data_IF_899787970386
#
_entry.id   IF_899787970386
#
_cell.length_a   1.000
_cell.length_b   1.000
_cell.length_c   1.000
_cell.angle_alpha   90.00
_cell.angle_beta   90.00
_cell.angle_gamma   90.00
#
_symmetry.space_group_name_H-M   'P 1'
#
loop_
_entity.id
_entity.type
_entity.pdbx_description
1 polymer ?
#
# COMPACT_ATOMS: atom_id res chain seq x y z
N UNK A 1 -17.24 8.64 38.92
CA UNK A 1 -17.19 7.76 38.67
C UNK A 1 -16.18 7.43 38.39
N UNK A 2 -15.24 6.14 38.39
CA UNK A 2 -14.06 5.34 38.00
C UNK A 2 -14.18 4.84 36.80
N UNK A 3 -15.48 4.25 36.60
CA UNK A 3 -15.16 3.20 34.97
C UNK A 3 -16.49 3.94 34.92
N UNK A 4 -16.70 3.96 33.35
CA UNK A 4 -17.89 3.90 32.48
C UNK A 4 -17.83 2.54 31.72
N UNK A 5 -19.00 1.50 31.48
CA UNK A 5 -19.47 0.64 30.22
C UNK A 5 -19.68 1.39 29.06
N UNK A 6 -18.87 1.49 28.00
CA UNK A 6 -19.46 1.68 26.35
C UNK A 6 -20.69 1.38 26.47
N UNK A 7 -21.72 2.36 25.96
CA UNK A 7 -22.92 1.72 25.23
C UNK A 7 -23.79 1.38 23.75
N UNK A 8 -24.29 0.92 23.59
CA UNK A 8 -24.37 0.18 22.26
C UNK A 8 -24.13 1.36 21.00
N UNK A 9 -23.96 2.49 21.13
CA UNK A 9 -23.89 3.66 20.35
C UNK A 9 -22.84 4.53 20.76
N UNK A 10 -22.03 3.70 21.61
CA UNK A 10 -20.25 4.02 21.79
C UNK A 10 -19.56 3.37 20.98
N UNK A 11 -19.86 2.57 20.40
CA UNK A 11 -18.72 1.60 19.78
C UNK A 11 -19.25 1.66 18.08
N UNK A 12 -18.57 2.33 17.67
CA UNK A 12 -18.85 1.96 15.93
C UNK A 12 -17.12 1.22 15.40
N UNK A 13 -17.65 0.51 14.35
CA UNK A 13 -17.16 -0.06 13.67
C UNK A 13 -17.22 0.31 11.90
N UNK A 14 -16.38 1.28 11.43
CA UNK A 14 -16.24 1.79 10.50
C UNK A 14 -15.14 1.75 9.70
N UNK A 15 -15.92 1.38 8.19
CA UNK A 15 -14.49 1.11 6.98
C UNK A 15 -13.72 2.50 6.52
N UNK A 16 -13.25 2.67 6.88
CA UNK A 16 -11.96 3.99 5.86
C UNK A 16 -11.88 3.56 4.56
N UNK A 17 -12.38 3.93 3.70
CA UNK A 17 -11.69 4.18 2.24
C UNK A 17 -10.90 5.35 1.85
N UNK A 18 -9.24 4.32 1.61
CA UNK A 18 -8.79 5.75 0.76
C UNK A 18 -8.24 5.53 0.01
N UNK A 19 -8.30 6.41 -1.44
CA UNK A 19 -7.66 6.46 -2.62
C UNK A 19 -6.54 6.62 -3.06
N UNK A 20 -5.62 5.73 -2.70
CA UNK A 20 -4.27 6.70 -2.90
C UNK A 20 -3.98 6.61 -4.88
N UNK A 21 -3.46 7.96 -5.49
CA UNK A 21 -3.45 7.91 -6.42
C UNK A 21 -2.34 7.73 -7.06
N UNK A 22 -1.88 6.02 -8.06
CA UNK A 22 -0.46 6.39 -8.31
C UNK A 22 -0.38 6.36 -9.79
N UNK A 23 0.82 6.72 -9.91
CA UNK A 23 1.91 6.86 -11.45
C UNK A 23 2.61 6.05 -11.64
N UNK A 24 3.11 5.15 -12.91
CA UNK A 24 3.93 4.90 -13.42
C UNK A 24 4.20 5.11 -14.58
N UNK A 25 5.70 6.28 -14.45
CA UNK A 25 6.33 6.44 -15.98
C UNK A 25 7.22 5.37 -16.39
N UNK A 26 7.45 5.01 -17.23
CA UNK A 26 8.52 3.95 -18.36
C UNK A 26 8.67 5.05 -19.27
N UNK A 27 10.28 4.91 -19.28
CA UNK A 27 10.99 5.91 -20.35
C UNK A 27 12.21 5.08 -20.21
N UNK A 28 12.95 4.31 -21.62
CA UNK A 28 14.22 3.86 -21.70
C UNK A 28 13.93 2.19 -21.08
N UNK A 29 13.02 2.05 -20.77
CA UNK A 29 13.60 0.63 -19.77
C UNK A 29 13.65 0.81 -18.26
N UNK A 30 13.73 2.20 -17.72
CA UNK A 30 13.66 2.61 -16.24
C UNK A 30 12.17 2.75 -16.02
N UNK A 31 11.66 2.42 -14.97
CA UNK A 31 10.28 2.57 -14.14
C UNK A 31 10.53 3.83 -13.35
N UNK A 32 9.35 4.78 -13.17
CA UNK A 32 9.15 5.97 -12.28
C UNK A 32 8.05 5.28 -11.19
N UNK A 33 8.20 5.89 -10.65
CA UNK A 33 6.55 5.12 -9.17
C UNK A 33 6.56 6.86 -8.80
N UNK A 34 5.25 7.72 -9.05
CA UNK A 34 4.82 9.01 -8.55
C UNK A 34 5.99 9.88 -9.09
N UNK A 35 6.59 10.04 -10.31
CA UNK A 35 7.54 10.85 -10.70
C UNK A 35 8.93 11.18 -9.84
N UNK A 36 8.81 10.13 -9.15
CA UNK A 36 10.47 9.68 -7.93
C UNK A 36 11.65 9.60 -8.92
N UNK A 37 12.67 10.50 -8.87
CA UNK A 37 13.55 10.25 -9.45
C UNK A 37 14.83 9.47 -9.13
N UNK A 38 16.00 9.37 -8.94
CA UNK A 38 16.93 9.27 -8.08
C UNK A 38 17.57 10.02 -7.35
N UNK A 39 17.20 10.00 -5.68
CA UNK A 39 17.80 10.29 -4.66
C UNK A 39 18.83 9.81 -4.04
N UNK A 40 20.00 10.81 -3.80
CA UNK A 40 21.34 10.75 -3.52
C UNK A 40 21.56 11.06 -1.72
N UNK A 41 22.41 9.95 -0.77
CA UNK A 41 22.38 10.49 0.54
C UNK A 41 24.11 10.81 0.44
N UNK A 42 24.23 10.50 2.21
CA UNK A 42 25.89 10.97 2.36
C UNK A 42 26.37 9.51 1.64
N UNK A 43 26.02 8.31 1.59
CA UNK A 43 26.86 7.15 1.18
C UNK A 43 26.93 6.39 -0.30
N UNK A 44 25.48 6.88 -0.83
CA UNK A 44 24.96 6.91 -2.02
C UNK A 44 24.62 7.56 -2.38
N UNK A 45 25.93 8.29 -3.52
CA UNK A 45 26.19 9.03 -4.78
C UNK A 45 25.07 8.92 -6.11
N UNK A 46 24.78 9.81 -6.49
CA UNK A 46 24.48 9.46 -7.79
C UNK A 46 25.42 8.46 -8.76
N UNK A 47 25.23 7.49 -9.57
CA UNK A 47 23.29 7.45 -9.78
C UNK A 47 23.43 6.31 -8.81
N UNK A 48 23.33 6.42 -8.08
CA UNK A 48 23.13 5.21 -6.86
C UNK A 48 21.81 5.97 -5.80
N UNK A 49 20.83 4.92 -5.47
CA UNK A 49 19.51 5.62 -4.96
C UNK A 49 19.69 5.20 -3.80
N UNK A 50 19.18 6.57 -3.11
CA UNK A 50 19.05 5.85 -1.11
C UNK A 50 18.57 4.92 -0.80
N UNK A 51 17.61 4.54 -1.27
CA UNK A 51 16.97 3.72 -0.95
C UNK A 51 17.17 2.98 -1.56
N UNK A 52 18.44 1.78 -2.04
CA UNK A 52 19.07 1.10 -2.51
C UNK A 52 18.94 0.18 -3.41
N UNK A 53 17.58 0.67 -4.00
CA UNK A 53 16.48 0.30 -5.64
C UNK A 53 16.50 1.13 -6.56
N UNK A 54 16.54 0.87 -7.82
CA UNK A 54 16.43 1.55 -8.07
C UNK A 54 15.09 2.53 -8.70
N UNK A 55 15.22 3.62 -9.02
CA UNK A 55 13.90 4.29 -9.23
C UNK A 55 12.75 3.31 -10.22
N UNK A 56 11.63 3.72 -9.46
CA UNK A 56 10.34 2.91 -9.71
C UNK A 56 10.23 1.50 -8.52
N UNK A 57 11.29 1.67 -7.89
CA UNK A 57 11.18 0.31 -7.43
C UNK A 57 11.14 0.57 -5.82
N UNK A 58 9.96 0.27 -5.32
CA UNK A 58 9.57 0.03 -3.47
C UNK A 58 10.25 -1.09 -2.54
N UNK A 59 11.67 -0.65 -1.91
CA UNK A 59 12.01 -0.97 -0.70
C UNK A 59 11.33 -1.52 -0.37
N UNK A 60 11.17 -3.08 0.31
CA UNK A 60 10.73 -3.66 1.00
C UNK A 60 11.54 -3.80 2.39
N UNK A 61 12.33 -3.32 2.78
CA UNK A 61 13.39 -3.29 3.73
C UNK A 61 13.56 -2.02 4.29
N UNK A 62 13.32 -1.34 4.80
CA UNK A 62 13.32 -0.08 5.17
C UNK A 62 14.85 0.25 6.37
N UNK A 63 15.29 -0.49 6.82
CA UNK A 63 16.22 -0.59 7.70
C UNK A 63 17.59 -0.58 6.57
N UNK A 64 17.28 -0.89 6.00
CA UNK A 64 18.77 -0.36 5.02
C UNK A 64 18.67 0.69 4.09
N UNK A 65 18.66 1.61 4.09
CA UNK A 65 18.68 3.42 3.38
C UNK A 65 19.89 3.64 3.56
N UNK A 66 20.52 4.54 2.82
CA UNK A 66 21.87 4.92 2.81
C UNK A 66 22.75 4.68 3.36
N UNK A 67 22.99 3.01 2.86
CA UNK A 67 24.15 2.17 3.13
C UNK A 67 24.74 1.61 2.45
N UNK A 68 26.42 1.71 2.62
CA UNK A 68 27.66 1.52 1.89
C UNK A 68 28.37 0.40 2.38
N UNK A 69 28.72 -0.67 2.02
CA UNK A 69 29.79 -2.02 2.28
C UNK A 69 31.26 -1.73 3.18
N UNK A 70 31.58 -1.85 4.07
CA UNK A 70 32.39 -1.13 4.78
C UNK A 70 32.88 -0.26 5.86
N UNK A 71 31.72 0.74 5.64
CA UNK A 71 31.23 1.98 6.22
C UNK A 71 30.16 1.79 7.16
N UNK A 72 28.82 1.23 6.68
CA UNK A 72 27.61 1.20 7.68
C UNK A 72 27.12 -0.26 6.77
N UNK A 73 27.76 -1.17 6.82
CA UNK A 73 27.02 -2.60 6.07
C UNK A 73 25.24 -2.62 6.23
N UNK A 74 25.32 -3.40 5.45
CA UNK A 74 24.06 -3.92 4.66
C UNK A 74 23.51 -4.85 6.59
N UNK A 75 22.10 -4.34 7.06
CA UNK A 75 21.88 -5.21 7.80
C UNK A 75 20.75 -6.52 7.02
N UNK A 76 21.07 -7.76 7.39
CA UNK A 76 20.24 -8.63 6.41
C UNK A 76 19.46 -9.45 7.83
N UNK A 77 18.34 -10.32 7.57
CA UNK A 77 17.63 -11.03 8.42
C UNK A 77 18.23 -12.30 8.38
N UNK A 78 18.67 -12.67 9.40
CA UNK A 78 19.70 -14.05 9.70
C UNK A 78 18.24 -14.77 10.55
N UNK A 79 19.06 -16.45 10.32
CA UNK A 79 18.35 -17.42 11.03
C UNK A 79 19.47 -18.32 11.39
N UNK A 80 20.30 -18.07 12.75
CA UNK A 80 21.07 -19.39 13.38
C UNK A 80 20.67 -21.11 12.76
N UNK A 81 21.67 -21.61 12.75
CA UNK A 81 21.52 -23.27 12.50
C UNK A 81 21.43 -23.58 13.82
N UNK A 82 20.23 -23.89 14.18
CA UNK A 82 20.44 -24.47 15.51
C UNK A 82 19.95 -26.67 15.61
N UNK A 83 20.42 -26.82 16.42
CA UNK A 83 20.21 -28.36 16.72
C UNK A 83 19.24 -28.69 17.42
N UNK A 84 18.33 -27.65 17.87
CA UNK A 84 16.79 -28.32 18.56
C UNK A 84 15.87 -28.77 18.03
N UNK A 85 15.88 -29.05 16.90
CA UNK A 85 15.70 -29.73 15.58
C UNK A 85 13.78 -29.29 15.45
N UNK A 86 13.57 -27.81 16.01
CA UNK A 86 12.46 -27.11 15.26
C UNK A 86 12.72 -26.92 13.85
N UNK A 87 12.05 -27.76 13.01
CA UNK A 87 12.68 -27.79 11.69
C UNK A 87 11.49 -27.00 10.92
N UNK A 88 11.81 -25.15 10.99
CA UNK A 88 11.03 -24.66 9.88
C UNK A 88 11.68 -24.95 8.28
N UNK A 89 10.26 -25.97 7.58
CA UNK A 89 9.82 -26.55 6.62
C UNK A 89 10.02 -25.16 5.36
N UNK A 90 11.63 -24.97 5.18
CA UNK A 90 11.18 -24.03 3.81
C UNK A 90 11.20 -24.24 2.52
N UNK A 91 9.89 -24.71 2.04
CA UNK A 91 10.02 -24.60 0.21
C UNK A 91 10.81 -24.00 -0.76
N UNK A 92 11.65 -24.88 -1.43
CA UNK A 92 12.61 -24.35 -2.15
C UNK A 92 12.65 -24.30 -3.78
N UNK A 93 11.19 -23.36 -4.48
CA UNK A 93 11.45 -23.22 -5.31
C UNK A 93 11.50 -22.50 -6.54
N UNK A 94 11.78 -21.14 -5.56
CA UNK A 94 12.33 -19.78 -6.35
C UNK A 94 13.58 -19.03 -5.24
N UNK A 95 13.93 -19.34 -3.75
CA UNK A 95 14.17 -18.71 -3.32
C UNK A 95 14.56 -18.74 -2.10
N UNK A 96 14.30 -20.09 -1.23
CA UNK A 96 14.65 -20.62 -0.14
C UNK A 96 16.21 -21.53 -0.32
N UNK A 97 16.71 -21.45 0.81
CA UNK A 97 17.74 -22.55 1.37
C UNK A 97 17.53 -23.98 1.09
N UNK A 98 18.17 -24.50 -0.27
CA UNK A 98 18.31 -25.97 -0.94
C UNK A 98 18.57 -26.91 0.34
N UNK A 99 18.58 -28.04 0.41
CA UNK A 99 18.32 -29.09 1.32
C UNK A 99 20.26 -29.24 1.38
N UNK A 100 20.95 -29.05 0.07
CA UNK A 100 22.17 -28.76 -0.07
C UNK A 100 22.79 -27.66 0.78
N UNK A 101 22.08 -26.81 0.24
CA UNK A 101 23.32 -25.19 1.37
C UNK A 101 22.18 -25.50 2.61
N UNK A 102 21.43 -26.37 3.36
CA UNK A 102 21.32 -26.07 4.66
C UNK A 102 22.53 -27.52 5.11
N UNK A 103 22.55 -28.66 4.61
CA UNK A 103 23.64 -29.65 5.07
C UNK A 103 25.19 -28.94 5.55
N UNK A 104 25.40 -28.00 3.85
CA UNK A 104 26.65 -27.00 3.87
C UNK A 104 26.55 -26.49 4.95
N UNK A 105 25.77 -26.34 5.79
CA UNK A 105 26.62 -25.14 6.80
C UNK A 105 26.94 -26.03 8.40
N UNK A 106 27.47 -25.39 9.15
CA UNK A 106 27.72 -25.96 10.75
C UNK A 106 26.50 -25.53 11.44
N UNK A 107 26.57 -26.21 12.90
CA UNK A 107 25.91 -25.74 13.99
C UNK A 107 26.46 -24.71 14.36
N UNK A 108 25.15 -23.01 14.52
CA UNK A 108 25.54 -21.82 14.57
C UNK A 108 25.96 -21.36 13.82
N UNK A 109 25.95 -21.58 12.36
CA UNK A 109 25.99 -20.79 11.28
C UNK A 109 24.79 -19.80 10.75
N UNK A 110 25.02 -18.93 10.00
CA UNK A 110 23.82 -18.05 9.65
C UNK A 110 23.60 -18.12 8.30
N UNK A 111 22.34 -18.38 8.38
CA UNK A 111 21.88 -18.54 6.68
C UNK A 111 21.17 -16.83 6.90
N UNK A 112 21.73 -16.29 5.84
CA UNK A 112 20.89 -14.83 5.60
C UNK A 112 20.47 -14.41 4.41
N UNK A 113 19.51 -13.74 4.53
CA UNK A 113 18.37 -13.16 3.23
C UNK A 113 19.28 -12.77 2.30
N UNK A 114 18.68 -12.91 1.06
CA UNK A 114 19.22 -11.44 0.07
C UNK A 114 18.37 -10.12 -0.16
N UNK A 115 19.01 -9.27 -0.34
CA UNK A 115 19.21 -7.97 -0.36
C UNK A 115 19.63 -7.22 -1.72
N UNK A 116 19.17 -6.58 -2.25
CA UNK A 116 17.89 -5.82 -2.01
C UNK A 116 16.47 -6.58 -2.41
N UNK A 117 15.58 -6.33 -1.49
CA UNK A 117 14.47 -7.40 -1.27
C UNK A 117 13.84 -5.74 -2.20
N UNK A 118 12.84 -5.88 -3.46
CA UNK A 118 12.30 -4.40 -3.98
C UNK A 118 10.49 -4.91 -4.51
N UNK A 119 9.69 -4.25 -4.51
CA UNK A 119 8.84 -4.70 -5.15
C UNK A 119 8.64 -3.63 -6.32
N UNK A 120 8.34 -3.58 -7.70
CA UNK A 120 7.60 -3.15 -8.84
C UNK A 120 6.73 -4.05 -10.01
N UNK A 121 6.44 -2.49 -10.97
CA UNK A 121 5.59 -3.20 -12.00
C UNK A 121 6.74 -4.35 -12.82
N UNK A 122 5.69 -5.18 -13.25
CA UNK A 122 6.36 -6.02 -14.12
C UNK A 122 6.01 -6.72 -15.44
N UNK A 123 6.62 -6.12 -16.75
CA UNK A 123 6.38 -6.95 -17.82
C UNK A 123 6.36 -8.19 -18.01
N UNK A 124 5.22 -9.08 -18.91
CA UNK A 124 5.47 -10.21 -19.21
C UNK A 124 4.81 -10.58 -20.41
N UNK A 125 5.72 -10.70 -21.64
CA UNK A 125 4.81 -10.80 -23.42
C UNK A 125 5.08 -12.50 -23.07
N UNK A 126 4.08 -12.81 -23.66
CA UNK A 126 3.67 -14.40 -23.75
C UNK A 126 3.24 -14.36 -25.46
N UNK A 127 4.11 -15.34 -26.12
CA UNK A 127 4.30 -15.70 -27.22
C UNK A 127 3.48 -17.08 -27.53
N UNK A 128 3.38 -17.72 -26.63
CA UNK A 128 2.91 -19.20 -26.48
C UNK A 128 2.39 -19.71 -25.00
N UNK A 129 0.99 -19.48 -24.86
CA UNK A 129 0.11 -18.93 -23.52
C UNK A 129 0.01 -20.60 -23.45
N UNK A 130 -0.24 -21.20 -24.29
CA UNK A 130 -0.56 -22.45 -23.87
C UNK A 130 0.29 -24.02 -24.87
N UNK A 131 1.67 -24.34 -24.45
CA UNK A 131 2.29 -25.80 -25.23
C UNK A 131 1.41 -27.02 -24.43
N UNK A 132 2.16 -28.17 -24.76
CA UNK A 132 1.58 -29.28 -24.76
C UNK A 132 2.67 -29.77 -23.57
N UNK A 133 2.11 -30.62 -23.17
CA UNK A 133 2.33 -31.52 -21.23
C UNK A 133 2.43 -32.82 -21.09
N UNK A 134 2.50 -33.21 -22.97
CA UNK A 134 2.34 -34.51 -23.30
C UNK A 134 3.29 -35.44 -22.90
N UNK A 135 3.31 -36.41 -22.10
CA UNK A 135 4.60 -37.28 -21.44
C UNK A 135 5.82 -36.00 -20.49
N UNK A 136 5.14 -34.70 -20.04
CA UNK A 136 6.09 -33.87 -19.37
C UNK A 136 5.91 -33.87 -18.34
N UNK A 137 6.94 -33.63 -17.16
CA UNK A 137 6.78 -33.33 -16.22
C UNK A 137 5.86 -32.10 -15.77
N UNK A 138 5.66 -31.32 -14.30
CA UNK A 138 4.42 -30.47 -14.09
C UNK A 138 5.81 -29.13 -14.57
N UNK A 139 6.90 -29.52 -14.19
CA UNK A 139 8.39 -28.59 -14.53
C UNK A 139 8.43 -28.02 -15.73
N UNK A 140 8.03 -29.13 -16.85
CA UNK A 140 8.43 -29.17 -18.20
C UNK A 140 7.64 -29.01 -19.17
N UNK A 141 6.44 -28.97 -18.49
CA UNK A 141 5.63 -28.13 -19.63
C UNK A 141 5.29 -27.10 -19.97
N UNK A 142 5.14 -27.16 -21.34
CA UNK A 142 5.31 -25.92 -22.22
C UNK A 142 4.70 -24.30 -22.03
N UNK A 143 3.71 -24.83 -21.00
CA UNK A 143 2.80 -23.88 -20.62
C UNK A 143 3.32 -22.46 -20.01
N UNK A 144 2.81 -21.05 -20.26
CA UNK A 144 2.86 -20.29 -19.45
C UNK A 144 2.23 -20.57 -18.12
N UNK A 145 2.86 -20.85 -16.87
CA UNK A 145 2.27 -20.75 -15.60
C UNK A 145 1.09 -19.82 -15.35
N UNK A 146 1.87 -18.25 -15.38
CA UNK A 146 1.54 -17.02 -14.77
C UNK A 146 0.00 -17.13 -15.92
N UNK A 147 0.07 -16.99 -17.52
CA UNK A 147 -1.21 -16.76 -17.63
C UNK A 147 -2.31 -18.13 -17.65
N UNK A 148 -1.66 -20.16 -17.14
CA UNK A 148 -2.29 -20.70 -16.71
C UNK A 148 -3.00 -20.29 -15.31
N UNK A 149 -2.66 -19.75 -14.49
CA UNK A 149 -2.77 -19.47 -13.27
C UNK A 149 -4.18 -18.30 -13.58
N UNK A 150 -3.78 -17.52 -14.32
CA UNK A 150 -5.22 -16.55 -14.52
C UNK A 150 -6.31 -16.86 -15.53
N UNK A 151 -6.27 -17.94 -15.71
CA UNK A 151 -7.44 -18.70 -16.58
C UNK A 151 -8.79 -18.91 -16.22
N UNK A 152 -8.40 -19.78 -14.84
CA UNK A 152 -9.76 -19.28 -14.25
C UNK A 152 -10.44 -17.92 -13.30
N UNK A 153 -9.18 -17.30 -13.35
CA UNK A 153 -9.81 -15.72 -12.48
C UNK A 153 -10.47 -14.53 -14.05
N UNK A 154 -9.69 -15.21 -15.24
CA UNK A 154 -10.59 -14.57 -16.44
C UNK A 154 -11.94 -15.19 -16.58
N UNK A 155 -12.25 -16.54 -16.59
CA UNK A 155 -13.35 -17.02 -16.55
C UNK A 155 -14.47 -16.82 -15.73
N UNK A 156 -14.11 -16.42 -14.49
CA UNK A 156 -14.82 -15.97 -13.15
C UNK A 156 -15.05 -14.59 -13.43
N UNK A 157 -14.55 -13.78 -14.08
CA UNK A 157 -14.85 -12.82 -14.76
C UNK A 157 -15.67 -12.53 -16.26
N UNK A 158 -15.45 -13.39 -16.59
CA UNK A 158 -16.50 -13.45 -17.68
C UNK A 158 -18.13 -13.24 -17.78
N UNK A 159 -18.54 -12.77 -16.77
CA UNK A 159 -19.93 -12.12 -16.25
C UNK A 159 -19.90 -10.35 -16.30
N UNK A 160 -18.46 -10.16 -15.95
CA UNK A 160 -18.63 -8.58 -16.50
C UNK A 160 -18.77 -8.09 -17.43
N UNK A 161 -17.99 -9.03 -18.40
CA UNK A 161 -17.25 -8.80 -19.97
C UNK A 161 -17.12 -9.92 -20.75
N UNK A 162 -17.83 -9.82 -21.91
CA UNK A 162 -17.22 -11.46 -22.71
C UNK A 162 -15.83 -11.20 -22.87
N UNK A 163 -15.04 -10.19 -23.39
CA UNK A 163 -13.25 -9.76 -23.60
C UNK A 163 -13.03 -10.58 -22.70
N UNK A 164 -13.36 -10.80 -20.91
CA UNK A 164 -12.66 -12.09 -20.24
C UNK A 164 -12.05 -13.27 -20.47
N UNK A 165 -13.26 -14.15 -21.52
CA UNK A 165 -13.44 -15.19 -21.71
C UNK A 165 -12.63 -15.41 -22.38
N UNK A 166 -11.55 -16.77 -22.34
CA UNK A 166 -10.49 -17.57 -22.74
C UNK A 166 -10.68 -17.64 -24.69
N UNK A 167 -12.02 -17.98 -24.81
CA UNK A 167 -12.20 -18.48 -25.75
C UNK A 167 -13.69 -17.83 -26.25
N UNK A 168 -13.89 -17.16 -27.70
CA UNK A 168 -15.37 -17.28 -27.88
C UNK A 168 -15.14 -17.12 -29.41
N UNK A 169 -16.45 -17.48 -29.85
CA UNK A 169 -16.79 -17.92 -31.26
C UNK A 169 -16.64 -16.80 -32.08
N UNK A 170 -16.18 -16.70 -32.98
CA UNK A 170 -15.95 -16.39 -34.46
C UNK A 170 -17.49 -15.02 -34.82
N UNK A 171 -18.59 -15.76 -34.45
CA UNK A 171 -19.76 -14.80 -34.41
C UNK A 171 -19.89 -13.62 -33.33
N UNK A 172 -19.37 -13.51 -32.57
CA UNK A 172 -18.23 -11.83 -31.90
C UNK A 172 -17.34 -11.41 -32.18
N UNK A 173 -17.48 -10.11 -32.93
CA UNK A 173 -16.49 -9.41 -33.51
C UNK A 173 -15.06 -10.54 -33.80
N UNK A 174 -15.60 -10.97 -34.58
CA UNK A 174 -14.21 -12.18 -34.77
C UNK A 174 -13.73 -13.18 -34.40
N UNK A 175 -14.04 -13.43 -33.28
CA UNK A 175 -13.67 -14.72 -31.71
C UNK A 175 -12.28 -14.23 -31.74
N UNK A 176 -12.27 -15.38 -30.72
CA UNK A 176 -10.67 -15.42 -30.23
C UNK A 176 -10.17 -16.27 -29.50
N UNK A 177 -9.02 -16.97 -29.56
CA UNK A 177 -8.50 -17.66 -28.69
C UNK A 177 -7.44 -17.24 -27.55
N UNK A 178 -7.52 -17.09 -26.19
CA UNK A 178 -6.17 -16.32 -25.65
C UNK A 178 -5.51 -17.31 -25.60
N UNK A 179 -5.53 -18.57 -26.04
CA UNK A 179 -4.33 -19.95 -25.57
C UNK A 179 -3.44 -19.77 -26.48
N UNK A 180 -4.10 -19.51 -28.02
CA UNK A 180 -3.11 -19.48 -29.09
C UNK A 180 -2.48 -17.87 -29.18
N UNK A 181 -3.13 -17.28 -28.52
CA UNK A 181 -2.65 -15.35 -29.10
C UNK A 181 -1.50 -14.79 -28.84
N UNK A 182 -0.87 -14.04 -28.80
CA UNK A 182 -0.03 -13.64 -28.44
C UNK A 182 -0.55 -12.53 -27.18
N UNK A 183 0.00 -12.59 -26.05
CA UNK A 183 -0.52 -11.89 -24.88
C UNK A 183 0.70 -10.85 -24.27
N UNK A 184 0.56 -9.65 -23.31
CA UNK A 184 1.02 -8.87 -22.54
C UNK A 184 0.30 -8.81 -21.50
N UNK A 185 1.27 -9.22 -19.71
CA UNK A 185 0.53 -9.53 -19.05
C UNK A 185 1.37 -8.11 -18.34
N UNK A 186 0.51 -7.08 -17.45
CA UNK A 186 1.44 -6.78 -16.67
C UNK A 186 0.93 -6.51 -15.17
N UNK A 187 1.85 -7.08 -14.54
CA UNK A 187 1.58 -7.17 -13.02
C UNK A 187 2.00 -5.80 -12.54
N UNK A 188 0.89 -5.99 -11.49
CA UNK A 188 0.59 -4.30 -10.26
C UNK A 188 1.06 -5.07 -8.85
N UNK A 189 1.85 -5.04 -8.65
CA UNK A 189 1.87 -5.54 -6.85
C UNK A 189 0.82 -4.82 -6.11
N UNK A 190 0.61 -5.62 -5.26
CA UNK A 190 -0.89 -5.47 -4.19
C UNK A 190 -0.08 -4.26 -3.39
N UNK A 191 1.22 -4.09 -2.72
CA UNK A 191 1.76 -2.81 -2.56
C UNK A 191 1.11 -1.57 -2.80
N UNK A 192 0.92 -0.85 -4.33
CA UNK A 192 0.70 0.24 -5.02
C UNK A 192 -0.88 0.54 -4.93
N UNK A 193 -1.90 -0.72 -4.92
CA UNK A 193 -3.15 -0.79 -4.92
C UNK A 193 -3.83 -0.82 -3.46
N UNK A 194 -3.39 -1.66 -2.29
CA UNK A 194 -3.60 -2.26 -1.18
C UNK A 194 -4.57 -3.42 -1.53
N UNK A 195 -6.31 -2.33 -1.40
CA UNK A 195 -6.94 -3.72 -1.50
C UNK A 195 -7.42 -4.26 -2.56
N UNK A 196 -7.70 -3.04 -4.11
CA UNK A 196 -7.84 -3.28 -5.57
C UNK A 196 -7.92 -2.25 -5.60
N UNK A 197 -7.26 -2.23 -7.21
CA UNK A 197 -7.25 -0.89 -7.90
C UNK A 197 -9.18 -0.46 -7.99
N UNK A 198 -9.12 0.71 -8.33
CA UNK A 198 -10.19 1.65 -8.38
C UNK A 198 -11.07 1.61 -9.90
N UNK A 199 -11.62 0.80 -9.86
CA UNK A 199 -12.78 0.58 -10.79
C UNK A 199 -12.93 1.79 -11.84
N UNK A 200 -13.08 1.91 -13.30
CA UNK A 200 -12.63 3.37 -13.56
C UNK A 200 -11.94 4.52 -13.69
N UNK A 201 -10.84 4.30 -13.09
CA UNK A 201 -9.46 5.24 -12.96
C UNK A 201 -8.47 4.70 -13.60
N UNK A 202 -8.48 3.56 -14.01
CA UNK A 202 -6.89 3.05 -15.31
C UNK A 202 -6.97 3.81 -16.30
N UNK A 203 -5.84 3.69 -16.52
CA UNK A 203 -5.24 4.49 -17.43
C UNK A 203 -4.18 3.97 -18.15
N UNK A 204 -3.93 3.66 -18.97
CA UNK A 204 -2.86 3.52 -19.91
C UNK A 204 -2.52 4.20 -21.32
N UNK A 205 -0.90 4.90 -21.08
CA UNK A 205 -0.77 5.54 -22.21
C UNK A 205 0.49 5.38 -23.15
N UNK A 206 0.24 5.57 -24.41
CA UNK A 206 1.43 4.73 -25.07
C UNK A 206 2.12 6.27 -25.60
N UNK A 207 3.49 6.88 -25.68
CA UNK A 207 3.80 7.96 -26.24
C UNK A 207 5.08 7.30 -26.99
N UNK A 208 5.19 7.92 -28.03
CA UNK A 208 6.14 7.83 -29.22
C UNK A 208 6.92 9.15 -29.55
N UNK A 209 7.95 8.98 -29.08
CA UNK A 209 8.99 10.30 -29.54
C UNK A 209 8.51 11.69 -28.77
N UNK A 210 7.98 11.37 -27.38
CA UNK A 210 7.17 12.46 -26.58
C UNK A 210 5.88 12.70 -26.76
N UNK A 211 5.85 12.24 -27.99
CA UNK A 211 3.78 12.55 -28.66
C UNK A 211 3.17 11.24 -28.23
N UNK A 212 1.67 11.72 -27.75
CA UNK A 212 0.53 10.54 -27.11
C UNK A 212 0.07 10.36 -28.50
N UNK A 213 0.13 8.67 -28.66
CA UNK A 213 0.12 7.87 -29.53
C UNK A 213 -1.13 7.11 -29.43
N UNK A 214 -1.75 7.19 -28.13
CA UNK A 214 -2.40 5.87 -27.12
C UNK A 214 -2.66 6.12 -26.64
N UNK A 215 -4.24 6.12 -25.57
CA UNK A 215 -4.76 5.98 -24.42
C UNK A 215 -5.57 4.50 -24.49
N UNK A 216 -5.56 4.19 -23.37
CA UNK A 216 -6.17 3.15 -23.16
C UNK A 216 -7.24 3.57 -21.77
N UNK A 217 -8.43 3.73 -21.64
CA UNK A 217 -9.22 4.35 -20.13
C UNK A 217 -10.42 2.65 -20.29
N UNK A 218 -10.68 2.35 -19.05
CA UNK A 218 -11.69 1.57 -18.13
C UNK A 218 -12.62 2.68 -17.90
N UNK A 219 -13.60 3.01 -18.94
CA UNK A 219 -14.51 3.96 -19.10
C UNK A 219 -15.80 3.28 -18.52
N UNK A 220 -16.18 2.36 -18.55
CA UNK A 220 -17.23 1.54 -18.06
C UNK A 220 -17.02 0.58 -17.06
N UNK A 221 -15.91 0.64 -16.18
CA UNK A 221 -16.19 0.14 -14.98
C UNK A 221 -16.10 -1.58 -14.79
N UNK A 222 -16.08 -1.83 -15.92
CA UNK A 222 -16.13 -3.49 -15.81
C UNK A 222 -14.99 -4.12 -16.37
N UNK A 223 -13.81 -3.13 -16.19
CA UNK A 223 -12.73 -3.92 -16.62
C UNK A 223 -12.16 -4.09 -17.91
N UNK A 224 -12.78 -3.62 -18.97
CA UNK A 224 -12.58 -3.47 -20.79
C UNK A 224 -11.55 -2.52 -20.23
N UNK A 225 -10.25 -2.44 -21.12
CA UNK A 225 -9.30 -1.17 -21.32
C UNK A 225 -9.94 -0.97 -22.49
N UNK A 226 -10.15 0.10 -22.72
CA UNK A 226 -10.71 0.98 -24.11
C UNK A 226 -10.27 1.63 -25.22
N UNK A 227 -9.69 1.92 -26.13
CA UNK A 227 -8.88 2.52 -26.58
C UNK A 227 -9.41 3.61 -26.79
N UNK A 228 -9.50 5.05 -26.27
CA UNK A 228 -10.18 6.00 -26.26
C UNK A 228 -9.67 7.15 -27.29
N UNK A 229 -8.33 7.34 -27.31
CA UNK A 229 -7.25 7.96 -28.16
C UNK A 229 -6.37 7.44 -28.90
N UNK A 230 -6.40 7.82 -30.03
CA UNK A 230 -6.61 9.24 -31.00
C UNK A 230 -8.58 9.22 -31.23
N UNK A 231 -8.70 9.81 -30.94
CA UNK A 231 -10.26 9.66 -31.80
C UNK A 231 -10.17 9.90 -32.54
N UNK A 232 -11.61 9.24 -33.59
CA UNK A 232 -11.71 8.94 -34.59
C UNK A 232 -10.90 7.90 -35.55
N UNK A 233 -9.97 7.59 -35.16
CA UNK A 233 -9.23 5.85 -35.41
C UNK A 233 -10.20 5.31 -35.48
N UNK A 234 -9.57 4.54 -36.82
CA UNK A 234 -10.34 3.34 -37.37
C UNK A 234 -10.53 2.26 -35.86
N UNK A 235 -9.84 2.17 -34.43
CA UNK A 235 -9.80 1.42 -33.50
C UNK A 235 -9.84 2.01 -32.15
N UNK A 236 -10.58 3.15 -32.38
CA UNK A 236 -11.34 3.93 -31.18
C UNK A 236 -12.65 3.58 -30.58
N UNK A 237 -12.52 3.33 -29.73
CA UNK A 237 -14.28 2.74 -28.88
C UNK A 237 -13.52 0.86 -28.81
N UNK A 238 -12.41 0.23 -29.16
CA UNK A 238 -11.97 -1.45 -29.36
C UNK A 238 -11.73 -1.37 -27.74
N UNK A 239 -11.40 -2.69 -27.63
CA UNK A 239 -11.24 -3.79 -26.60
C UNK A 239 -10.03 -3.59 -26.30
N UNK A 240 -8.94 -3.28 -26.10
CA UNK A 240 -7.58 -3.56 -25.81
C UNK A 240 -7.41 -4.39 -25.35
N UNK A 241 -7.79 -4.57 -24.08
CA UNK A 241 -7.39 -5.74 -22.99
C UNK A 241 -8.47 -5.55 -21.98
N UNK A 242 -8.10 -6.10 -21.14
CA UNK A 242 -9.10 -5.95 -19.47
C UNK A 242 -7.63 -6.24 -18.49
N UNK A 243 -8.65 -5.60 -16.82
CA UNK A 243 -8.01 -5.71 -16.17
C UNK A 243 -8.70 -6.10 -14.77
N UNK A 244 -7.58 -6.87 -14.00
CA UNK A 244 -7.65 -7.31 -12.87
C UNK A 244 -7.76 -7.08 -12.26
N UNK A 245 -8.83 -6.21 -11.32
CA UNK A 245 -8.54 -5.26 -10.53
C UNK A 245 -8.34 -5.20 -8.85
N UNK A 246 -8.96 -6.92 -8.69
CA UNK A 246 -8.35 -7.18 -7.45
C UNK A 246 -7.03 -8.15 -7.53
N UNK A 247 -6.70 -8.69 -8.18
CA UNK A 247 -5.21 -9.36 -8.48
C UNK A 247 -4.47 -8.24 -8.91
N UNK A 248 -4.31 -7.70 -9.35
CA UNK A 248 -3.44 -6.10 -10.12
C UNK A 248 -2.69 -6.52 -11.49
N UNK A 249 -3.35 -7.94 -12.20
CA UNK A 249 -3.40 -8.05 -13.65
C UNK A 249 -3.85 -7.33 -14.66
N UNK A 250 -3.10 -6.89 -15.60
CA UNK A 250 -3.38 -5.95 -16.81
C UNK A 250 -3.51 -6.79 -18.15
N UNK A 251 -4.35 -7.54 -18.51
CA UNK A 251 -3.97 -8.34 -20.09
C UNK A 251 -4.28 -7.68 -20.95
N UNK A 252 -3.58 -7.05 -21.97
CA UNK A 252 -3.52 -6.61 -22.99
C UNK A 252 -3.34 -8.16 -24.09
N UNK A 253 -4.38 -8.00 -25.21
CA UNK A 253 -4.63 -8.50 -26.23
C UNK A 253 -4.53 -7.57 -27.64
N UNK A 254 -4.91 -6.08 -27.54
CA UNK A 254 -4.62 -5.24 -28.66
C UNK A 254 -3.54 -5.40 -29.82
N UNK A 255 -3.83 -6.33 -31.05
CA UNK A 255 -2.90 -6.79 -32.13
C UNK A 255 -2.60 -5.51 -33.22
N UNK A 256 -3.64 -4.50 -33.06
CA UNK A 256 -3.34 -3.65 -34.10
C UNK A 256 -2.69 -2.29 -34.20
N UNK A 257 -1.97 -1.44 -35.20
CA UNK A 257 -1.12 -0.64 -34.96
C UNK A 257 -1.61 0.34 -34.70
N UNK A 258 -1.02 1.50 -33.67
CA UNK A 258 -1.64 2.75 -33.23
C UNK A 258 -1.77 3.83 -34.32
N UNK A 259 -0.63 3.94 -35.22
CA UNK A 259 -0.07 4.71 -36.41
C UNK A 259 -0.34 3.89 -37.94
N UNK A 260 -0.78 5.06 -38.67
CA UNK A 260 -0.76 4.84 -39.95
C UNK A 260 0.33 4.33 -40.46
N UNK A 261 0.56 2.76 -40.87
CA UNK A 261 1.48 1.74 -41.42
C UNK A 261 2.06 3.18 -42.69
N UNK A 262 1.80 3.49 -43.34
CA UNK A 262 2.16 4.83 -44.42
C UNK A 262 3.42 5.32 -44.37
N UNK A 263 3.44 5.64 -42.60
CA UNK A 263 4.57 6.62 -42.28
C UNK A 263 5.84 5.49 -42.19
N UNK A 264 6.95 5.13 -43.31
CA UNK A 264 7.85 4.34 -43.28
C UNK A 264 9.26 4.80 -42.63
N UNK A 265 8.79 6.11 -41.85
CA UNK A 265 10.10 6.72 -41.12
C UNK A 265 9.83 6.98 -39.41
N UNK A 266 8.73 6.75 -38.95
CA UNK A 266 8.82 7.66 -37.85
C UNK A 266 8.54 6.00 -36.68
N UNK A 267 10.01 5.84 -36.45
CA UNK A 267 11.02 5.12 -35.35
C UNK A 267 10.50 3.70 -35.00
N UNK A 268 10.37 2.62 -35.88
CA UNK A 268 10.67 0.83 -35.45
C UNK A 268 10.78 1.20 -33.93
N UNK A 269 10.24 0.04 -33.42
CA UNK A 269 10.35 -0.55 -32.32
C UNK A 269 11.43 -1.81 -32.44
N UNK A 270 12.37 -2.08 -31.60
CA UNK A 270 13.30 -3.20 -32.11
C UNK A 270 13.03 -4.23 -30.91
N UNK A 271 12.00 -4.59 -31.00
CA UNK A 271 11.08 -5.83 -30.02
C UNK A 271 11.26 -7.06 -30.29
N UNK A 272 12.69 -7.91 -29.52
CA UNK A 272 12.76 -8.91 -29.82
C UNK A 272 13.87 -9.80 -30.78
N UNK A 273 15.17 -10.47 -29.99
CA UNK A 273 15.97 -11.05 -31.37
C UNK A 273 15.59 -11.34 -32.78
N UNK A 274 15.38 -10.78 -33.93
CA UNK A 274 15.26 -10.73 -35.16
C UNK A 274 14.99 -9.56 -35.81
N UNK A 275 15.38 -9.31 -37.27
CA UNK A 275 15.05 -8.31 -38.09
C UNK A 275 13.92 -7.94 -38.08
N UNK A 276 12.82 -7.83 -37.42
CA UNK A 276 11.32 -7.87 -38.08
C UNK A 276 10.70 -6.46 -37.16
N UNK A 277 10.56 -5.46 -38.31
CA UNK A 277 10.61 -4.17 -37.93
C UNK A 277 8.76 -4.23 -36.95
N UNK A 278 8.80 -3.78 -35.61
CA UNK A 278 7.04 -3.85 -35.27
C UNK A 278 6.58 -2.71 -34.70
N UNK A 279 5.28 -1.97 -35.80
CA UNK A 279 4.74 -1.33 -35.93
C UNK A 279 3.97 -1.23 -33.78
N UNK A 280 3.86 -0.08 -33.45
CA UNK A 280 3.30 0.34 -31.77
C UNK A 280 2.25 -0.23 -31.98
N UNK A 281 1.79 -0.75 -30.94
CA UNK A 281 0.80 -1.70 -30.82
C UNK A 281 0.22 -2.03 -29.39
N UNK A 282 -0.53 -2.22 -28.81
CA UNK A 282 -0.82 -2.36 -27.34
C UNK A 282 -0.64 -4.06 -27.01
N UNK A 283 -0.12 -4.70 -27.45
CA UNK A 283 0.77 -5.89 -26.57
C UNK A 283 1.99 -6.05 -26.59
N UNK A 284 2.83 -4.59 -26.65
CA UNK A 284 4.16 -4.01 -26.51
C UNK A 284 4.23 -2.97 -25.96
N UNK A 285 3.26 -2.54 -25.25
CA UNK A 285 2.97 -1.91 -23.94
C UNK A 285 3.84 -2.15 -22.78
N UNK A 286 4.75 -1.28 -22.39
CA UNK A 286 5.70 -1.34 -21.04
C UNK A 286 6.91 -2.11 -21.27
N UNK A 287 7.36 -1.99 -22.53
CA UNK A 287 8.68 -3.14 -23.38
C UNK A 287 10.36 -2.44 -22.04
N UNK A 288 10.73 -3.59 -21.76
CA UNK A 288 11.62 -2.79 -20.91
C UNK A 288 11.44 -3.01 -19.18
N UNK A 289 9.76 -3.34 -19.00
CA UNK A 289 9.48 -3.37 -17.69
C UNK A 289 10.23 -4.29 -16.92
N UNK A 290 11.18 -4.98 -16.93
CA UNK A 290 11.68 -6.36 -16.06
C UNK A 290 10.89 -7.66 -16.97
N UNK A 291 11.15 -7.54 -18.37
CA UNK A 291 10.61 -8.57 -19.10
C UNK A 291 12.61 -9.24 -19.43
N UNK A 292 13.54 -8.49 -19.04
CA UNK A 292 14.69 -9.19 -19.47
C UNK A 292 14.96 -8.30 -20.83
N UNK A 293 14.36 -7.65 -21.52
CA UNK A 293 14.81 -6.85 -22.87
C UNK A 293 15.84 -5.58 -22.08
N UNK A 294 17.58 -5.75 -22.80
CA UNK A 294 17.85 -5.01 -22.85
C UNK A 294 17.45 -3.71 -23.83
N UNK A 295 17.32 -2.72 -23.82
CA UNK A 295 16.74 -1.28 -24.64
C UNK A 295 18.44 -0.84 -24.69
N UNK A 296 18.92 -0.67 -26.18
CA UNK A 296 19.79 -0.20 -26.11
C UNK A 296 19.84 0.82 -27.23
N UNK A 297 20.63 2.14 -26.85
CA UNK A 297 20.20 3.27 -28.31
C UNK A 297 20.98 3.37 -29.31
N UNK A 298 21.38 2.16 -29.72
CA UNK A 298 22.16 2.22 -30.84
C UNK A 298 21.66 0.47 -31.31
N UNK A 299 21.39 0.84 -32.75
CA UNK A 299 21.09 -0.43 -33.31
C UNK A 299 19.48 -1.48 -33.51
N UNK A 300 19.86 -2.47 -33.66
CA UNK A 300 18.46 -3.35 -33.83
C UNK A 300 17.36 -3.07 -32.99
N UNK A 301 17.58 -3.00 -31.93
CA UNK A 301 16.69 -3.24 -30.20
C UNK A 301 16.90 -1.66 -29.80
N UNK A 302 16.45 -0.77 -30.61
CA UNK A 302 16.09 0.94 -30.30
C UNK A 302 14.75 0.34 -30.22
N UNK A 303 14.33 1.10 -28.49
CA UNK A 303 12.83 1.29 -27.92
C UNK A 303 13.04 2.93 -27.10
N UNK A 304 13.98 3.61 -28.12
CA UNK A 304 14.62 4.41 -27.94
C UNK A 304 13.47 5.64 -27.78
N UNK A 305 12.58 5.59 -28.19
CA UNK A 305 11.19 6.72 -28.93
C UNK A 305 10.30 5.96 -27.70
N UNK A 306 10.33 4.91 -27.40
CA UNK A 306 8.78 4.47 -26.71
C UNK A 306 8.63 5.05 -24.87
N UNK A 307 7.87 5.66 -24.86
CA UNK A 307 7.29 5.95 -23.52
C UNK A 307 6.22 5.35 -23.31
N UNK A 308 6.30 5.06 -21.43
CA UNK A 308 4.60 4.68 -21.27
C UNK A 308 4.53 5.23 -19.78
N UNK A 309 3.12 5.20 -19.77
CA UNK A 309 2.42 5.95 -18.50
C UNK A 309 1.12 5.03 -18.06
N UNK A 310 1.18 4.42 -16.86
CA UNK A 310 -0.03 3.89 -16.07
C UNK A 310 -0.24 4.53 -15.02
N UNK A 311 -1.52 5.11 -14.90
CA UNK A 311 -2.17 5.72 -13.86
C UNK A 311 -3.55 4.73 -13.50
N UNK A 312 -3.54 4.89 -11.78
CA UNK A 312 -4.76 4.56 -11.34
C UNK A 312 -4.80 4.94 -9.97
N UNK A 313 -5.76 4.69 -9.29
CA UNK A 313 -6.41 5.20 -7.93
C UNK A 313 -6.11 3.33 -7.14
N UNK A 314 -5.86 3.35 -6.44
CA UNK A 314 -5.97 1.91 -5.41
C UNK A 314 -7.01 2.26 -4.90
N UNK A 315 -7.07 1.33 -3.80
CA UNK A 315 -8.54 1.11 -2.98
C UNK A 315 -7.94 0.72 -1.66
N UNK A 316 -7.69 1.15 -0.52
CA UNK A 316 -7.15 0.65 0.85
C UNK A 316 -8.70 0.69 1.57
N UNK A 317 -8.73 -0.18 2.25
CA UNK A 317 -9.85 -0.53 3.16
C UNK A 317 -9.30 -0.49 4.68
N UNK A 318 -9.43 0.45 5.84
CA UNK A 318 -8.45 -0.18 6.94
C UNK A 318 -9.90 0.28 8.03
N UNK A 319 -9.88 -1.27 8.57
CA UNK A 319 -11.37 -0.93 10.14
C UNK A 319 -10.41 -0.25 10.65
N UNK A 320 -11.79 0.89 11.31
CA UNK A 320 -11.88 1.39 12.33
C UNK A 320 -12.63 1.61 13.59
N UNK A 321 -12.36 1.23 14.60
CA UNK A 321 -13.24 1.17 15.99
C UNK A 321 -13.30 2.96 16.26
N UNK A 322 -14.33 3.47 16.23
CA UNK A 322 -14.73 4.23 17.09
C UNK A 322 -14.76 4.12 18.30
N UNK A 323 -14.25 4.78 19.15
CA UNK A 323 -15.30 4.60 20.85
C UNK A 323 -14.99 5.70 21.53
N UNK A 324 -16.55 6.21 21.48
CA UNK A 324 -17.15 7.47 22.28
C UNK A 324 -16.85 7.30 23.68
N UNK A 325 -16.11 7.92 24.61
CA UNK A 325 -16.21 7.81 25.91
C UNK A 325 -16.26 9.33 26.47
N UNK A 326 -17.89 8.96 26.68
CA UNK A 326 -18.20 10.44 27.10
C UNK A 326 -18.29 10.80 29.24
N UNK A 327 -17.42 12.10 28.74
CA UNK A 327 -17.38 12.42 30.56
C UNK A 327 -18.69 12.98 30.85
N UNK A 328 -20.13 12.64 30.93
CA UNK A 328 -20.99 13.70 31.69
C UNK A 328 -21.15 14.54 32.70
N UNK A 329 -21.95 15.71 32.50
CA UNK A 329 -22.12 16.65 33.74
C UNK A 329 -21.96 15.76 35.18
N UNK A 330 -21.47 16.25 36.09
CA UNK A 330 -21.71 15.67 37.57
C UNK A 330 -20.81 14.34 37.41
N UNK A 331 -20.31 13.46 36.63
CA UNK A 331 -19.80 11.91 36.83
C UNK A 331 -18.95 11.93 36.85
N UNK A 332 -17.71 13.30 36.69
CA UNK A 332 -16.30 12.76 36.93
C UNK A 332 -15.97 12.65 38.51
N UNK A 333 -14.82 11.81 39.06
CA UNK A 333 -14.54 12.20 40.19
C UNK A 333 -13.51 13.53 40.61
N UNK A 334 -13.88 14.05 41.85
CA UNK A 334 -13.09 15.12 41.86
C UNK A 334 -12.53 14.53 42.94
N UNK A 335 -11.32 14.98 43.30
CA UNK A 335 -10.39 14.86 44.79
C UNK A 335 -10.72 15.18 46.12
N UNK A 336 -11.32 14.43 47.06
CA UNK A 336 -11.33 14.62 48.15
C UNK A 336 -10.17 15.13 49.35
N UNK A 337 -9.07 15.38 48.94
CA UNK A 337 -7.84 15.02 49.04
C UNK A 337 -7.64 16.50 49.82
N UNK A 338 -7.11 16.41 50.97
CA UNK A 338 -7.02 17.97 51.71
C UNK A 338 -5.88 18.99 51.43
N UNK A 339 -5.30 18.70 50.33
CA UNK A 339 -4.18 19.53 49.59
C UNK A 339 -4.75 20.78 49.06
N UNK A 340 -5.85 20.98 49.50
CA UNK A 340 -6.51 22.26 49.70
C UNK A 340 -7.04 23.59 49.99
N UNK A 341 -6.02 23.39 51.27
CA UNK A 341 -5.84 24.32 52.51
C UNK A 341 -5.45 25.62 52.24
N UNK A 342 -5.58 26.40 52.35
CA UNK A 342 -4.77 27.87 51.48
C UNK A 342 -4.17 28.06 52.92
N UNK A 343 -2.74 28.01 52.42
CA UNK A 343 -1.24 28.17 52.94
C UNK A 343 -1.41 29.30 54.27
N UNK A 344 -0.98 29.26 54.95
CA UNK A 344 -0.17 30.07 56.28
C UNK A 344 -1.95 30.52 57.28
N UNK A 345 -2.92 29.32 57.31
CA UNK A 345 -4.09 29.43 58.29
C UNK A 345 -4.25 28.72 59.19
N UNK A 346 -4.50 29.31 60.75
CA UNK A 346 -4.59 28.00 61.52
C UNK A 346 -5.54 26.85 61.79
N UNK A 347 -4.75 25.94 61.48
CA UNK A 347 -5.68 24.73 61.34
C UNK A 347 -6.16 23.85 62.67
N UNK A 348 -6.14 24.34 63.77
CA UNK A 348 -6.66 24.40 65.17
C UNK A 348 -6.91 25.42 65.48
N UNK A 349 -8.67 25.32 66.35
CA UNK A 349 -9.11 26.51 67.08
C UNK A 349 -8.35 26.54 68.83
N UNK A 350 -8.41 25.14 69.31
CA UNK A 350 -7.75 25.01 70.47
C UNK A 350 -7.32 23.68 70.82
N UNK A 351 -6.06 23.68 71.64
CA UNK A 351 -5.37 22.12 71.76
C UNK A 351 -5.39 22.18 73.20
N UNK A 352 -5.60 20.76 73.44
CA UNK A 352 -5.97 20.77 75.38
C UNK A 352 -5.45 19.51 75.28
N UNK A 353 -5.05 18.75 76.61
CA UNK A 353 -4.93 17.39 77.23
C UNK A 353 -6.15 16.80 77.13
N UNK A 354 -7.83 17.38 76.60
CA UNK A 354 -8.99 16.80 77.10
C UNK A 354 -9.43 17.01 75.71
N UNK A 355 -10.03 18.20 74.55
CA UNK A 355 -10.30 18.90 74.09
C UNK A 355 -9.13 19.04 72.83
N UNK A 356 -9.69 18.89 71.62
CA UNK A 356 -9.04 18.95 70.01
C UNK A 356 -10.59 19.44 69.49
N UNK A 357 -10.16 20.43 68.97
CA UNK A 357 -11.16 21.36 68.05
C UNK A 357 -10.74 21.84 67.08
N UNK A 358 -10.71 21.21 65.61
CA UNK A 358 -10.29 21.85 64.48
C UNK A 358 -10.97 23.27 64.15
N UNK A 359 -10.51 23.87 63.39
CA UNK A 359 -10.75 25.40 63.10
C UNK A 359 -11.80 25.10 62.16
N UNK A 360 -13.61 25.83 62.29
CA UNK A 360 -14.41 25.74 61.24
C UNK A 360 -14.23 26.69 59.98
N UNK A 361 -13.19 27.74 60.08
CA UNK A 361 -13.07 28.58 59.24
C UNK A 361 -12.03 28.33 58.36
N UNK A 362 -11.91 27.64 58.10
CA UNK A 362 -10.84 26.89 56.97
C UNK A 362 -10.99 26.90 55.46
N UNK A 363 -10.06 28.01 54.77
CA UNK A 363 -10.58 28.25 53.76
C UNK A 363 -9.94 27.49 52.41
N UNK A 364 -10.39 27.25 51.88
CA UNK A 364 -10.18 26.08 50.09
C UNK A 364 -9.60 27.22 49.84
N UNK A 365 -8.09 26.56 49.52
CA UNK A 365 -7.24 27.02 47.68
C UNK A 365 -8.02 27.09 46.54
N UNK A 366 -8.74 28.48 45.93
CA UNK A 366 -9.33 27.96 45.02
C UNK A 366 -8.51 27.79 43.60
N UNK A 367 -8.82 27.50 42.87
CA UNK A 367 -8.35 27.08 41.66
C UNK A 367 -9.11 27.73 40.19
N UNK A 368 -10.22 28.12 40.50
CA UNK A 368 -10.63 28.89 39.73
C UNK A 368 -10.32 30.00 39.65
N UNK A 369 -9.75 30.56 38.23
CA UNK A 369 -9.56 31.89 37.93
C UNK A 369 -10.22 32.96 37.28
N UNK A 370 -11.01 33.87 38.10
CA UNK A 370 -11.97 35.18 37.33
C UNK A 370 -10.94 35.48 35.66
N UNK A 371 -11.73 35.79 34.97
CA UNK A 371 -11.30 36.70 33.64
C UNK A 371 -10.78 38.11 33.91
N UNK A 372 -11.90 38.24 35.42
CA UNK A 372 -12.31 39.87 35.57
C UNK A 372 -10.31 40.01 36.56
N UNK A 373 -9.99 41.08 36.26
CA UNK A 373 -8.97 41.54 37.24
C UNK A 373 -9.65 42.01 38.49
N UNK A 374 -8.89 41.69 39.94
CA UNK A 374 -9.23 41.62 41.39
C UNK A 374 -10.57 41.17 41.58
N UNK A 375 -10.99 40.37 41.20
CA UNK A 375 -12.68 39.51 41.65
C UNK A 375 -11.81 37.79 41.65
N UNK A 376 -12.23 37.72 43.14
CA UNK A 376 -11.84 35.90 43.00
C UNK A 376 -13.48 35.55 42.73
N UNK A 377 -13.50 34.21 41.77
CA UNK A 377 -14.50 33.25 41.39
C UNK A 377 -14.44 33.04 42.93
N UNK A 378 -15.96 31.99 42.99
CA UNK A 378 -16.42 30.88 44.12
C UNK A 378 -15.79 29.41 43.90
N UNK A 379 -15.77 28.99 44.37
CA UNK A 379 -15.35 27.64 44.74
C UNK A 379 -16.11 26.95 43.85
N UNK A 380 -15.80 26.16 42.07
CA UNK A 380 -16.00 25.29 41.55
C UNK A 380 -15.94 24.23 41.69
N UNK A 381 -16.28 22.65 41.37
CA UNK A 381 -15.50 21.58 40.93
C UNK A 381 -15.23 21.32 39.84
N UNK A 382 -13.95 21.23 39.40
CA UNK A 382 -13.31 20.90 38.43
C UNK A 382 -12.45 20.11 38.83
N UNK A 383 -11.93 19.09 37.15
CA UNK A 383 -11.36 17.92 37.17
C UNK A 383 -10.24 18.31 35.57
N UNK A 384 -8.87 17.96 35.64
CA UNK A 384 -8.21 17.89 34.40
C UNK A 384 -8.26 16.67 34.08
N UNK A 385 -8.93 16.74 32.46
CA UNK A 385 -8.65 15.15 32.11
C UNK A 385 -7.09 15.07 31.23
N UNK A 386 -6.40 14.17 31.78
CA UNK A 386 -5.06 14.13 30.96
C UNK A 386 -4.75 12.92 29.94
N UNK A 387 -5.73 11.80 30.94
CA UNK A 387 -5.97 10.31 29.85
C UNK A 387 -6.75 9.40 29.89
N UNK A 388 -7.27 9.20 29.39
CA UNK A 388 -8.55 7.63 28.86
C UNK A 388 -7.91 6.41 29.21
N UNK A 389 -8.12 5.75 30.39
CA UNK A 389 -7.99 4.17 30.61
C UNK A 389 -8.97 3.38 29.57
N UNK A 390 -8.93 2.19 28.94
CA UNK A 390 -9.58 1.42 28.54
C UNK A 390 -9.22 -0.03 29.05
N UNK A 391 -10.79 -0.18 29.58
CA UNK A 391 -10.32 -1.58 30.10
C UNK A 391 -11.79 -2.68 29.45
N UNK A 392 -10.94 -4.22 29.83
CA UNK A 392 -11.59 -5.00 29.49
C UNK A 392 -12.71 -5.17 30.41
N UNK A 393 -13.52 -6.48 30.22
CA UNK A 393 -14.91 -6.92 31.14
C UNK A 393 -14.38 -7.68 32.72
N UNK A 394 -13.22 -7.54 32.23
CA UNK A 394 -12.50 -8.01 34.20
C UNK A 394 -11.79 -7.18 34.91
N UNK A 395 -11.67 -5.64 34.17
CA UNK A 395 -11.24 -4.33 34.19
C UNK A 395 -9.63 -4.83 34.27
N UNK A 396 -9.20 -5.34 33.22
CA UNK A 396 -7.54 -5.40 33.18
C UNK A 396 -7.64 -3.69 32.17
N UNK A 397 -6.70 -2.94 32.03
CA UNK A 397 -6.20 -2.46 31.33
C UNK A 397 -5.85 -2.58 29.81
N UNK A 398 -6.29 -2.17 28.59
CA UNK A 398 -5.83 -2.89 27.77
C UNK A 398 -5.68 -1.61 26.66
N UNK A 399 -6.13 -0.75 26.94
CA UNK A 399 -5.48 0.54 26.42
C UNK A 399 -5.43 2.23 27.21
N UNK A 400 -4.43 2.94 26.86
CA UNK A 400 -4.32 4.03 26.86
C UNK A 400 -4.35 5.55 26.37
N UNK A 401 -5.46 6.10 26.14
CA UNK A 401 -5.38 7.38 25.31
C UNK A 401 -5.31 8.87 25.98
N UNK A 402 -3.76 9.19 25.52
CA UNK A 402 -2.97 10.67 26.21
C UNK A 402 -3.29 11.70 25.61
N UNK A 403 -3.92 12.60 26.03
CA UNK A 403 -4.30 13.82 25.11
C UNK A 403 -2.87 14.68 25.27
N UNK A 404 -2.98 15.22 24.45
CA UNK A 404 -1.52 16.52 24.28
C UNK A 404 -1.60 17.43 25.83
N UNK A 405 -2.44 18.40 25.59
CA UNK A 405 -2.88 18.76 26.94
C UNK A 405 -4.13 18.82 27.11
N UNK A 406 -3.74 18.65 29.21
CA UNK A 406 -5.26 18.25 30.14
C UNK A 406 -6.21 19.59 29.80
N UNK A 407 -7.58 18.43 29.68
CA UNK A 407 -8.79 19.24 29.25
C UNK A 407 -9.60 19.62 30.29
N UNK A 408 -9.73 20.62 30.78
CA UNK A 408 -10.29 21.24 32.24
C UNK A 408 -12.01 21.52 32.17
N UNK A 409 -11.92 19.78 32.92
CA UNK A 409 -13.92 19.60 33.03
C UNK A 409 -14.63 20.10 34.27
N UNK A 410 -15.26 21.58 33.87
CA UNK A 410 -16.17 21.98 35.13
C UNK A 410 -17.36 20.77 35.27
N UNK A 411 -18.16 21.05 36.62
CA UNK A 411 -18.71 20.13 36.72
C UNK A 411 -20.10 20.19 35.71
N UNK A 412 -20.48 21.27 35.19
CA UNK A 412 -21.77 21.52 34.33
C UNK A 412 -21.44 21.19 33.07
N UNK A 413 -19.99 20.78 32.33
CA UNK A 413 -19.43 20.38 31.16
C UNK A 413 -19.94 18.90 30.74
N UNK A 414 -20.05 18.57 29.42
CA UNK A 414 -20.18 17.61 28.92
C UNK A 414 -19.44 17.09 27.89
N UNK A 415 -18.40 16.54 28.14
CA UNK A 415 -17.39 16.21 26.90
C UNK A 415 -17.91 14.77 26.03
N UNK A 416 -17.05 14.46 24.93
CA UNK A 416 -17.15 13.00 24.32
C UNK A 416 -15.81 13.14 23.95
N UNK A 417 -14.93 12.25 24.37
CA UNK A 417 -13.49 12.06 23.81
C UNK A 417 -13.90 11.23 22.96
N UNK A 418 -13.59 11.11 21.46
CA UNK A 418 -13.45 10.27 20.31
C UNK A 418 -12.12 9.62 20.22
N UNK A 419 -12.25 8.56 20.79
CA UNK A 419 -10.93 7.51 20.44
C UNK A 419 -11.44 6.71 18.94
N UNK A 420 -10.18 6.79 18.16
CA UNK A 420 -10.44 6.07 17.07
C UNK A 420 -8.92 5.22 17.10
N UNK A 421 -9.40 3.83 16.85
CA UNK A 421 -8.25 2.53 16.75
C UNK A 421 -8.53 1.65 15.22
N UNK A 422 -7.32 2.03 14.91
CA UNK A 422 -7.38 0.88 13.49
C UNK A 422 -6.90 -0.62 13.94
N UNK A 423 -8.05 -1.50 12.84
CA UNK A 423 -8.13 -2.58 13.19
C UNK A 423 -7.16 -3.77 12.54
#
# INVERSE_FOLDING_TARGET
>A
MSYRKFGKNDLLVNTLRAHPKVSFDIWNGSVYYNNQGIKTGHFRLHPNNVYMTDPGYENLHEINIDRLAGSNPLIYPYLPKDGSRTSLYMDGDSGALSDTDYADKGFGDLFTGSYPQFTSIRREFITSPSGSCDNLSKADCGHNMTFFTLKNYLDHYSTLSPHYKIKMDNTFQGGWDKNSQNLNIIHVPSIFYGTKIKPGTLKLRFYQSGSLIGELSDEKQNGELIQTLPTGSIYSGSVAGVALYNEGFLVLTGSWPLQDTSFSSLEYLGFGSGEDTKFPRWIYWGCGVRDGITINNTGSNSVATASFSLNFEGETRTNVLTMNAHAPRGKANFSNNPTFVKKGQRFFNVTSSQVYEENSEKEIKNTVSSSFVGFAEDFKRQVYISKIGIYDENKNLIGVATLADPVLKEEENNYTFRIKLDL
#
